data_IF_856038510815
#
_entry.id   IF_856038510815
#
_cell.length_a   1.000
_cell.length_b   1.000
_cell.length_c   1.000
_cell.angle_alpha   90.00
_cell.angle_beta   90.00
_cell.angle_gamma   90.00
#
_symmetry.space_group_name_H-M   'P 1'
#
loop_
_entity.id
_entity.type
_entity.pdbx_description
1 polymer ?
#
# COMPACT_ATOMS: atom_id res chain seq x y z
N UNK A 1 5.20 7.24 29.41
CA UNK A 1 4.89 5.56 29.86
C UNK A 1 5.51 4.83 28.35
N UNK A 2 6.43 4.13 28.97
CA UNK A 2 6.50 3.15 28.03
C UNK A 2 6.15 2.11 27.25
N UNK A 3 4.72 2.47 27.02
CA UNK A 3 3.38 1.37 26.28
C UNK A 3 4.17 0.77 24.94
N UNK A 4 4.24 -0.46 24.83
CA UNK A 4 4.81 -0.82 23.33
C UNK A 4 3.46 -1.17 22.89
N UNK A 5 3.12 -0.88 21.54
CA UNK A 5 1.39 -1.64 21.31
C UNK A 5 1.64 -2.06 20.02
N UNK A 6 1.21 -3.26 19.68
CA UNK A 6 0.77 -4.32 18.52
C UNK A 6 -0.60 -4.44 17.97
N UNK A 7 -0.97 -3.75 16.95
CA UNK A 7 -1.88 -4.07 16.57
C UNK A 7 -2.10 -5.19 15.25
N UNK A 8 -2.93 -5.81 15.72
CA UNK A 8 -3.58 -6.90 14.94
C UNK A 8 -4.98 -6.73 14.11
N UNK A 9 -4.96 -7.07 12.85
CA UNK A 9 -6.29 -6.96 12.26
C UNK A 9 -6.56 -7.97 11.75
N UNK A 10 -8.08 -8.21 12.14
CA UNK A 10 -9.17 -9.51 11.43
C UNK A 10 -8.01 -10.58 10.80
N UNK A 11 -7.11 -10.65 11.71
CA UNK A 11 -5.93 -12.19 10.68
C UNK A 11 -6.88 -13.40 11.62
N UNK A 12 -6.80 -14.57 10.30
CA UNK A 12 -7.31 -15.99 10.90
C UNK A 12 -5.89 -16.52 12.08
N UNK A 13 -6.53 -16.96 13.02
CA UNK A 13 -5.38 -17.76 14.19
C UNK A 13 -4.49 -18.63 13.43
N UNK A 14 -4.55 -19.39 12.40
CA UNK A 14 -3.72 -20.04 12.13
C UNK A 14 -2.11 -19.07 11.47
N UNK A 15 -2.76 -18.12 10.58
CA UNK A 15 -1.79 -16.98 10.18
C UNK A 15 -0.66 -16.58 11.25
N UNK A 16 -0.84 -16.73 12.91
CA UNK A 16 0.18 -16.68 13.59
C UNK A 16 1.08 -17.14 13.54
N UNK A 17 0.69 -18.70 13.25
CA UNK A 17 2.09 -19.69 13.76
C UNK A 17 2.95 -19.44 12.27
N UNK A 18 2.12 -18.88 10.86
CA UNK A 18 3.07 -18.78 9.81
C UNK A 18 3.89 -18.05 9.58
N UNK A 19 3.24 -16.63 10.09
CA UNK A 19 3.61 -15.52 9.94
C UNK A 19 4.76 -14.47 11.45
N UNK A 20 4.73 -15.64 12.07
CA UNK A 20 5.98 -15.12 13.44
C UNK A 20 6.75 -14.21 13.10
N UNK A 21 6.79 -12.86 13.32
CA UNK A 21 8.20 -11.61 12.93
C UNK A 21 9.11 -12.82 13.99
N UNK A 22 10.34 -12.68 13.28
CA UNK A 22 11.74 -12.63 13.77
C UNK A 22 12.74 -11.47 13.60
N UNK A 23 13.94 -11.85 14.22
CA UNK A 23 14.84 -11.09 13.83
C UNK A 23 15.17 -11.12 12.22
N UNK A 24 15.17 -11.92 11.59
CA UNK A 24 16.08 -12.19 9.83
C UNK A 24 15.08 -11.24 9.79
N UNK A 25 13.67 -11.66 9.68
CA UNK A 25 12.23 -10.04 9.11
C UNK A 25 12.69 -8.87 9.44
N UNK A 26 13.58 -8.49 10.69
CA UNK A 26 13.71 -7.13 11.14
C UNK A 26 14.71 -6.96 9.66
N UNK A 27 16.30 -7.66 10.20
CA UNK A 27 17.05 -7.11 9.50
C UNK A 27 17.10 -7.29 7.73
N UNK A 28 15.96 -8.40 7.32
CA UNK A 28 15.53 -7.81 5.86
C UNK A 28 14.64 -7.17 5.48
N UNK A 29 13.85 -6.78 6.00
CA UNK A 29 13.46 -5.22 6.02
C UNK A 29 13.84 -4.06 5.92
N UNK A 30 14.77 -3.99 7.29
CA UNK A 30 15.50 -2.92 7.40
C UNK A 30 16.58 -2.99 6.30
N UNK A 31 17.18 -3.90 5.87
CA UNK A 31 18.22 -3.86 4.55
C UNK A 31 17.02 -3.04 3.70
N UNK A 32 16.23 -3.70 3.13
CA UNK A 32 15.50 -3.18 1.85
C UNK A 32 14.74 -1.65 1.81
N UNK A 33 14.48 -1.11 3.11
CA UNK A 33 14.35 0.03 3.67
C UNK A 33 15.74 1.03 3.35
N UNK A 34 16.71 0.69 3.75
CA UNK A 34 18.25 1.27 2.72
C UNK A 34 18.09 1.10 2.00
N UNK A 35 17.78 0.12 1.17
CA UNK A 35 17.92 -0.06 -0.33
C UNK A 35 16.93 0.91 -0.80
N UNK A 36 15.87 1.11 -0.73
CA UNK A 36 14.92 2.15 -0.81
C UNK A 36 15.18 3.94 -1.11
N UNK A 37 15.59 3.69 0.10
CA UNK A 37 16.45 5.25 0.24
C UNK A 37 17.46 5.81 -0.28
N UNK A 38 18.17 4.80 -0.84
CA UNK A 38 19.70 4.80 -1.69
C UNK A 38 19.27 4.67 -3.15
N UNK A 39 17.99 4.12 -3.56
CA UNK A 39 17.61 4.46 -4.63
C UNK A 39 17.37 5.30 -5.81
N UNK A 40 17.77 5.68 -6.76
CA UNK A 40 17.13 6.72 -7.26
C UNK A 40 15.47 6.70 -8.55
N UNK A 41 15.40 4.93 -8.88
CA UNK A 41 14.41 4.63 -9.61
C UNK A 41 13.46 3.20 -9.00
N UNK A 42 13.07 2.62 -9.30
CA UNK A 42 12.50 1.33 -9.00
C UNK A 42 11.64 1.07 -10.57
N UNK A 43 12.01 -0.41 -11.09
CA UNK A 43 10.79 -0.55 -12.09
C UNK A 43 9.97 -1.71 -11.22
N UNK A 44 8.87 -1.91 -11.38
CA UNK A 44 8.39 -3.18 -10.96
C UNK A 44 7.47 -3.71 -12.13
N UNK A 45 7.79 -5.30 -13.09
CA UNK A 45 7.27 -5.87 -13.98
C UNK A 45 6.86 -6.75 -13.86
N UNK A 46 5.64 -7.57 -14.74
CA UNK A 46 5.36 -8.84 -14.48
C UNK A 46 4.40 -9.70 -16.02
N UNK A 47 4.66 -11.03 -16.01
CA UNK A 47 4.26 -11.45 -16.90
C UNK A 47 2.60 -11.08 -17.22
N UNK A 48 2.21 -10.82 -16.12
CA UNK A 48 0.73 -10.14 -16.48
C UNK A 48 0.64 -9.09 -17.34
N UNK A 49 2.14 -8.35 -17.62
CA UNK A 49 2.17 -6.79 -18.22
C UNK A 49 2.47 -5.98 -17.55
N UNK A 50 2.48 -6.08 -16.21
CA UNK A 50 2.71 -5.06 -15.13
C UNK A 50 4.41 -4.24 -15.84
N UNK A 51 4.57 -2.98 -16.38
CA UNK A 51 5.65 -2.65 -16.60
C UNK A 51 5.45 -1.07 -15.35
N UNK A 52 5.60 -0.69 -14.60
CA UNK A 52 5.82 0.64 -13.47
C UNK A 52 7.35 1.25 -13.63
N UNK A 53 7.49 2.43 -13.44
CA UNK A 53 8.30 3.56 -13.32
C UNK A 53 7.80 4.15 -11.94
N UNK A 54 9.05 4.41 -11.24
CA UNK A 54 8.89 4.94 -10.10
C UNK A 54 10.17 5.32 -9.09
N UNK A 55 9.98 7.06 -9.28
CA UNK A 55 11.10 7.84 -9.14
C UNK A 55 11.17 7.59 -7.41
N UNK A 56 12.64 7.24 -6.62
CA UNK A 56 12.64 7.28 -5.46
C UNK A 56 13.89 8.37 -5.22
N UNK A 57 14.20 8.93 -6.07
CA UNK A 57 15.46 9.91 -5.26
C UNK A 57 14.43 11.11 -4.46
N UNK A 58 15.24 10.78 -3.39
CA UNK A 58 14.47 11.58 -2.21
C UNK A 58 13.41 11.18 -1.33
N UNK A 59 12.77 10.17 -1.91
CA UNK A 59 11.46 9.79 -1.13
C UNK A 59 11.96 8.91 0.22
N UNK A 60 11.00 9.31 0.99
CA UNK A 60 10.87 8.64 2.39
C UNK A 60 10.55 7.05 2.12
N UNK A 61 11.35 6.19 2.97
CA UNK A 61 10.97 4.91 2.89
C UNK A 61 11.06 4.50 4.25
N UNK A 62 10.26 4.01 4.69
CA UNK A 62 9.87 3.09 5.66
C UNK A 62 9.45 1.39 5.67
N UNK A 63 8.76 0.97 6.75
CA UNK A 63 8.68 -0.34 6.47
C UNK A 63 8.13 -0.98 8.21
N UNK A 64 7.65 -2.40 8.05
CA UNK A 64 7.10 -3.24 9.05
C UNK A 64 7.93 -4.22 9.40
N UNK A 65 8.60 -4.70 10.37
CA UNK A 65 8.94 -6.39 10.81
C UNK A 65 7.69 -6.73 11.68
N UNK A 66 6.74 -6.72 12.21
CA UNK A 66 5.59 -7.02 13.17
C UNK A 66 6.01 -7.18 14.35
N UNK A 67 6.70 -6.55 14.67
CA UNK A 67 7.26 -6.15 16.36
C UNK A 67 8.05 -5.12 16.51
N UNK A 68 7.95 -4.86 18.32
CA UNK A 68 8.76 -3.39 18.41
C UNK A 68 8.91 -3.41 19.95
N UNK A 69 10.17 -3.41 20.17
CA UNK A 69 11.04 -3.59 21.37
C UNK A 69 11.82 -2.17 21.78
N UNK A 70 11.02 -1.03 21.10
CA UNK A 70 11.47 0.09 21.65
C UNK A 70 9.99 0.52 22.32
N UNK A 71 10.36 1.55 23.63
CA UNK A 71 9.17 2.06 24.14
C UNK A 71 8.92 3.39 23.59
N UNK A 72 7.32 3.16 23.81
CA UNK A 72 6.17 4.26 23.36
C UNK A 72 6.04 3.75 21.73
N UNK A 73 6.26 3.12 21.22
CA UNK A 73 5.86 2.91 19.67
C UNK A 73 4.83 2.00 19.68
N UNK A 74 4.09 1.73 18.56
CA UNK A 74 3.26 1.35 17.90
C UNK A 74 4.25 0.45 16.46
N UNK A 75 3.47 -0.78 16.45
CA UNK A 75 3.43 -1.49 15.58
C UNK A 75 2.51 -2.30 14.79
N UNK A 76 2.29 -2.97 13.53
CA UNK A 76 1.21 -3.42 12.87
C UNK A 76 1.88 -5.65 12.75
N UNK A 77 1.23 -6.47 13.07
CA UNK A 77 1.26 -7.54 12.88
C UNK A 77 0.07 -8.04 11.44
N UNK A 78 0.72 -8.71 10.45
CA UNK A 78 1.67 -8.97 9.92
C UNK A 78 2.58 -8.26 9.56
N UNK A 79 4.25 -8.66 9.91
CA UNK A 79 5.81 -7.53 9.57
C UNK A 79 5.69 -7.92 7.95
N UNK A 80 6.80 -7.85 7.63
CA UNK A 80 7.36 -8.20 6.54
C UNK A 80 7.18 -7.37 5.28
N UNK A 81 7.12 -6.22 5.50
CA UNK A 81 6.89 -5.37 4.35
C UNK A 81 7.64 -3.89 4.45
N UNK A 82 8.27 -4.15 3.21
CA UNK A 82 9.15 -2.24 2.96
C UNK A 82 8.44 -2.21 2.05
N UNK A 83 8.62 -0.22 2.22
CA UNK A 83 7.16 0.70 1.29
C UNK A 83 8.11 2.43 1.30
N UNK A 84 7.84 2.38 -0.25
CA UNK A 84 8.23 4.14 -0.28
C UNK A 84 7.41 4.82 -0.60
N UNK A 85 7.09 6.39 -0.27
CA UNK A 85 6.71 7.46 -0.79
C UNK A 85 7.33 8.22 -1.75
N UNK A 86 7.02 7.82 -3.19
CA UNK A 86 7.50 8.73 -4.34
C UNK A 86 7.11 10.15 -4.15
N UNK A 87 8.32 11.04 -4.66
CA UNK A 87 8.50 12.32 -5.21
C UNK A 87 6.71 12.16 -6.10
N UNK A 88 6.21 13.48 -5.72
CA UNK A 88 5.36 13.93 -6.93
C UNK A 88 5.71 13.51 -8.11
N UNK A 89 4.53 13.14 -9.19
CA UNK A 89 4.46 13.07 -10.52
C UNK A 89 5.57 12.17 -11.22
N UNK A 90 5.82 11.14 -9.63
CA UNK A 90 6.97 10.45 -10.41
C UNK A 90 6.99 8.61 -10.89
N UNK A 91 5.35 8.66 -10.25
CA UNK A 91 4.89 6.84 -10.91
C UNK A 91 3.96 6.97 -12.38
N UNK A 92 4.65 6.34 -13.10
CA UNK A 92 4.37 6.37 -14.57
C UNK A 92 4.33 4.48 -14.83
N UNK A 93 3.34 4.54 -15.84
CA UNK A 93 3.25 3.00 -16.66
C UNK A 93 1.76 2.43 -16.06
N UNK A 94 1.92 1.19 -16.51
CA UNK A 94 1.16 0.29 -16.15
C UNK A 94 0.96 -0.83 -15.12
N UNK A 95 0.01 -0.75 -14.43
CA UNK A 95 -0.21 -1.80 -13.33
C UNK A 95 -1.33 -3.08 -13.84
N UNK A 96 -1.16 -3.90 -13.85
CA UNK A 96 -1.99 -5.50 -14.05
C UNK A 96 -2.28 -5.89 -12.62
N UNK A 97 -3.04 -6.32 -12.38
CA UNK A 97 -4.02 -6.93 -11.35
C UNK A 97 -4.57 -7.64 -11.82
N UNK A 98 -3.47 -9.44 -11.46
CA UNK A 98 -3.97 -10.27 -12.47
C UNK A 98 -4.93 -11.28 -11.80
N UNK A 99 -5.75 -12.14 -12.05
CA UNK A 99 -6.74 -13.24 -11.46
C UNK A 99 -6.04 -13.92 -10.49
N UNK A 100 -6.32 -13.88 -8.65
CA UNK A 100 -6.20 -14.29 -7.92
C UNK A 100 -5.19 -13.19 -6.67
N UNK A 101 -4.88 -11.91 -7.45
CA UNK A 101 -4.42 -10.99 -6.38
C UNK A 101 -5.78 -10.58 -5.66
N UNK A 102 -5.56 -9.64 -4.87
CA UNK A 102 -6.37 -9.45 -3.69
C UNK A 102 -6.58 -7.83 -3.85
N UNK A 103 -8.28 -7.60 -3.66
CA UNK A 103 -8.77 -6.50 -3.74
C UNK A 103 -9.10 -6.17 -2.41
N UNK A 104 -7.79 -5.22 -1.55
CA UNK A 104 -8.11 -4.94 -0.20
C UNK A 104 -9.67 -4.43 0.39
N UNK A 105 -9.96 -3.50 -0.71
CA UNK A 105 -10.72 -2.56 -0.63
C UNK A 105 -12.73 -3.08 -0.54
N UNK A 106 -12.42 -4.62 -1.17
CA UNK A 106 -13.66 -5.30 -1.20
C UNK A 106 -13.32 -6.69 -0.51
N UNK A 107 -12.31 -6.68 -0.15
CA UNK A 107 -11.62 -8.25 0.39
C UNK A 107 -12.51 -9.11 -0.36
N UNK A 108 -11.65 -9.51 -1.66
CA UNK A 108 -12.12 -10.23 -2.28
C UNK A 108 -10.90 -10.70 -3.46
N UNK A 109 -10.79 -11.69 -3.84
CA UNK A 109 -9.79 -11.78 -5.14
C UNK A 109 -10.01 -11.55 -6.76
N UNK A 110 -9.18 -11.04 -7.00
CA UNK A 110 -9.59 -10.69 -8.40
C UNK A 110 -10.01 -11.72 -9.11
N UNK A 111 -10.87 -11.90 -10.26
CA UNK A 111 -11.67 -13.01 -10.74
C UNK A 111 -11.21 -12.96 -12.50
N UNK A 112 -10.69 -11.90 -13.09
CA UNK A 112 -10.31 -10.98 -14.27
C UNK A 112 -9.66 -9.96 -14.01
N UNK A 113 -8.46 -9.88 -15.38
CA UNK A 113 -7.58 -9.17 -15.43
C UNK A 113 -8.18 -7.66 -15.08
N UNK A 114 -7.50 -6.45 -14.33
CA UNK A 114 -7.62 -5.16 -14.09
C UNK A 114 -6.42 -4.49 -14.74
N UNK A 115 -6.22 -4.02 -15.57
CA UNK A 115 -5.37 -3.12 -16.43
C UNK A 115 -5.53 -1.72 -15.52
N UNK A 116 -4.77 -0.94 -15.17
CA UNK A 116 -4.47 0.52 -14.79
C UNK A 116 -3.50 0.91 -15.09
N UNK A 117 -3.88 2.28 -16.41
CA UNK A 117 -2.64 3.07 -16.51
C UNK A 117 -2.68 4.40 -15.46
N UNK A 118 -1.38 4.82 -15.19
CA UNK A 118 -0.93 5.55 -14.50
C UNK A 118 0.19 6.34 -14.61
N UNK A 119 -0.27 8.07 -15.06
CA UNK A 119 0.43 8.79 -15.25
C UNK A 119 0.38 9.96 -14.39
N UNK A 120 1.75 10.31 -13.93
CA UNK A 120 2.10 11.43 -13.03
C UNK A 120 1.62 11.17 -11.60
N UNK A 121 2.06 9.81 -10.95
CA UNK A 121 0.73 9.35 -9.98
C UNK A 121 -0.40 9.22 -10.28
N UNK A 122 -1.49 9.39 -10.94
CA UNK A 122 -3.01 9.40 -10.89
C UNK A 122 -3.01 8.26 -11.71
N UNK A 123 -4.65 7.12 -11.82
CA UNK A 123 -4.15 6.11 -12.51
C UNK A 123 -5.84 7.30 -13.60
N UNK A 124 -5.09 7.02 -14.64
CA UNK A 124 -5.97 7.92 -15.69
C UNK A 124 -6.80 6.84 -16.46
N UNK A 125 -6.71 5.72 -16.24
CA UNK A 125 -7.55 4.82 -17.13
C UNK A 125 -8.00 3.69 -16.06
N UNK A 126 -9.02 2.56 -16.18
CA UNK A 126 -9.25 1.20 -15.27
C UNK A 126 -9.92 0.51 -16.49
N UNK A 127 -9.14 -0.85 -16.67
CA UNK A 127 -9.44 -1.59 -17.69
C UNK A 127 -9.96 -2.73 -17.63
N UNK A 128 -11.04 -3.43 -18.03
CA UNK A 128 -11.39 -5.01 -17.66
C UNK A 128 -12.78 -4.75 -17.67
N UNK A 129 -13.73 -6.51 -18.37
CA UNK A 129 -14.95 -6.22 -18.76
C UNK A 129 -15.65 -6.92 -17.27
N UNK A 130 -15.12 -7.14 -16.44
CA UNK A 130 -15.03 -8.14 -15.36
C UNK A 130 -15.85 -7.17 -13.74
N UNK A 131 -16.00 -7.83 -13.58
CA UNK A 131 -17.35 -7.21 -11.81
C UNK A 131 -16.04 -6.43 -11.00
N UNK A 132 -14.91 -6.60 -10.84
CA UNK A 132 -13.90 -6.47 -10.05
C UNK A 132 -13.18 -4.92 -10.80
N UNK A 133 -13.52 -4.88 -12.20
CA UNK A 133 -13.18 -3.65 -13.02
C UNK A 133 -14.44 -2.77 -13.04
N UNK A 134 -15.20 -3.24 -12.74
CA UNK A 134 -16.69 -2.40 -12.79
C UNK A 134 -16.64 -1.97 -11.03
N UNK A 135 -16.74 -2.79 -9.90
CA UNK A 135 -16.47 -2.11 -8.81
C UNK A 135 -15.50 -1.35 -8.21
N UNK A 136 -14.22 -1.43 -9.17
CA UNK A 136 -13.18 -0.64 -9.05
C UNK A 136 -13.10 0.96 -9.31
N UNK A 137 -13.48 0.89 -10.44
CA UNK A 137 -14.54 2.18 -11.19
C UNK A 137 -14.99 2.78 -9.98
N UNK A 138 -16.03 2.08 -10.53
CA UNK A 138 -17.77 2.69 -9.12
C UNK A 138 -17.09 3.49 -8.00
N UNK A 139 -16.54 2.75 -7.15
CA UNK A 139 -16.04 2.91 -5.89
C UNK A 139 -14.80 4.34 -5.90
N UNK A 140 -14.07 4.17 -7.19
CA UNK A 140 -13.07 5.33 -7.27
C UNK A 140 -13.92 6.68 -7.67
N UNK A 141 -14.78 6.68 -8.99
CA UNK A 141 -15.97 7.72 -9.30
C UNK A 141 -16.69 8.14 -7.98
N UNK A 142 -16.99 7.17 -7.32
CA UNK A 142 -18.01 7.57 -6.07
C UNK A 142 -17.37 9.11 -5.25
N UNK A 143 -15.76 8.51 -4.94
CA UNK A 143 -14.69 9.29 -4.25
C UNK A 143 -14.21 10.47 -4.96
N UNK A 144 -13.86 10.24 -6.18
CA UNK A 144 -13.43 11.38 -7.56
C UNK A 144 -14.39 12.64 -7.90
N UNK A 145 -15.74 11.81 -8.31
CA UNK A 145 -16.50 13.26 -8.37
C UNK A 145 -16.90 13.80 -7.52
N UNK A 146 -16.65 14.03 -6.21
CA UNK A 146 -17.37 15.25 -5.22
C UNK A 146 -18.68 14.98 -4.78
N UNK A 147 -19.49 13.52 -4.72
CA UNK A 147 -20.18 12.81 -4.08
C UNK A 147 -20.59 13.10 -3.03
N UNK A 148 -21.71 14.21 -2.38
CA UNK A 148 -21.55 14.59 -1.40
C UNK A 148 -21.74 13.47 -0.35
N UNK A 149 -22.40 11.89 -0.82
CA UNK A 149 -23.34 10.90 0.40
C UNK A 149 -22.44 10.15 0.51
N UNK A 150 -20.79 9.89 0.07
CA UNK A 150 -20.29 8.55 0.63
C UNK A 150 -20.03 8.41 2.18
N UNK A 151 -19.94 7.13 2.93
CA UNK A 151 -19.95 7.20 4.06
C UNK A 151 -18.49 7.75 4.30
N UNK A 152 -18.26 8.69 5.91
CA UNK A 152 -17.45 9.41 6.40
C UNK A 152 -16.46 8.09 6.60
N UNK A 153 -15.19 8.58 5.33
CA UNK A 153 -14.06 7.11 6.54
C UNK A 153 -13.58 7.89 7.38
N UNK A 154 -13.77 6.69 8.48
CA UNK A 154 -13.28 6.66 9.65
C UNK A 154 -11.84 7.40 9.59
N UNK A 155 -11.53 8.45 10.36
CA UNK A 155 -10.05 9.13 10.00
C UNK A 155 -9.07 8.08 9.94
N UNK A 156 -7.60 7.78 9.65
CA UNK A 156 -7.11 6.81 9.60
C UNK A 156 -6.62 7.05 11.18
N UNK A 157 -6.55 5.67 12.17
CA UNK A 157 -5.82 5.76 13.00
C UNK A 157 -4.65 6.97 13.44
N UNK A 158 -4.54 7.42 14.07
CA UNK A 158 -3.03 7.95 14.18
C UNK A 158 -1.70 6.94 14.49
N UNK A 159 -1.40 6.51 13.29
CA UNK A 159 -0.03 5.74 13.08
C UNK A 159 0.93 7.09 13.65
N UNK A 160 1.63 7.20 14.91
CA UNK A 160 2.28 7.57 15.73
C UNK A 160 3.95 7.40 14.75
N UNK A 161 4.02 8.24 13.65
CA UNK A 161 5.10 8.21 13.20
C UNK A 161 4.42 9.92 12.11
N UNK A 162 5.75 11.07 12.71
CA UNK A 162 5.88 12.26 12.37
C UNK A 162 5.50 12.22 11.15
N UNK A 163 4.47 12.43 10.82
CA UNK A 163 4.25 12.57 9.19
C UNK A 163 2.93 14.02 9.50
N UNK A 164 3.45 14.85 9.45
CA UNK A 164 2.27 16.20 9.08
C UNK A 164 1.75 16.08 8.30
N UNK A 165 1.85 15.44 6.59
CA UNK A 165 2.11 15.54 5.42
C UNK A 165 0.29 14.26 5.38
N UNK A 166 0.39 13.19 6.04
CA UNK A 166 -0.96 12.31 5.97
C UNK A 166 -2.21 13.14 6.73
N UNK A 167 -1.81 14.03 7.77
CA UNK A 167 -2.89 15.01 8.31
C UNK A 167 -3.90 16.05 6.83
N UNK A 168 -2.85 16.10 6.10
CA UNK A 168 -3.07 17.30 4.89
C UNK A 168 -4.61 16.70 4.05
N UNK A 169 -4.40 15.47 4.27
CA UNK A 169 -5.30 14.60 2.89
C UNK A 169 -6.19 14.18 3.36
N UNK A 170 -7.11 14.38 4.55
CA UNK A 170 -8.52 14.13 4.91
C UNK A 170 -9.08 15.53 4.53
N UNK A 171 -10.13 15.50 3.39
CA UNK A 171 -10.91 16.00 3.16
C UNK A 171 -10.48 16.21 0.95
N UNK A 172 -9.95 15.76 1.06
CA UNK A 172 -9.61 16.14 -0.74
C UNK A 172 -10.58 15.06 -1.45
N UNK A 173 -11.50 15.39 -1.73
CA UNK A 173 -12.42 14.87 -2.64
C UNK A 173 -11.88 15.38 -3.86
N UNK A 174 -11.97 14.62 -5.04
CA UNK A 174 -11.71 14.68 -6.38
C UNK A 174 -10.54 13.55 -7.30
N UNK A 175 -9.61 14.56 -7.45
CA UNK A 175 -8.64 13.80 -8.22
C UNK A 175 -7.83 13.08 -7.78
N UNK A 176 -7.77 13.63 -6.41
CA UNK A 176 -7.07 12.63 -4.78
C UNK A 176 -7.25 10.85 -4.89
N UNK A 177 -8.75 10.64 -5.50
CA UNK A 177 -9.37 9.51 -4.87
C UNK A 177 -8.20 8.83 -6.46
N UNK A 178 -8.02 9.10 -7.06
CA UNK A 178 -7.34 8.24 -8.34
C UNK A 178 -5.47 8.33 -8.20
N UNK A 179 -5.15 8.95 -6.89
CA UNK A 179 -3.51 8.93 -6.83
C UNK A 179 -3.06 7.42 -6.29
N UNK A 180 -1.64 7.73 -6.71
CA UNK A 180 -1.12 6.70 -5.84
C UNK A 180 -0.05 7.07 -4.51
N UNK A 181 -0.22 6.76 -3.63
CA UNK A 181 0.12 7.83 -2.56
C UNK A 181 1.50 7.11 -2.09
N UNK A 182 1.53 5.83 -2.37
CA UNK A 182 2.80 4.86 -1.76
C UNK A 182 2.83 3.68 -2.38
N UNK A 183 3.88 3.27 -2.85
CA UNK A 183 4.72 1.32 -3.21
C UNK A 183 5.22 1.01 -1.93
N UNK A 184 4.55 -0.36 -2.05
CA UNK A 184 5.50 -1.15 -1.66
C UNK A 184 5.67 -2.52 -1.51
N UNK A 185 6.51 -3.79 -1.24
CA UNK A 185 6.11 -5.46 -1.26
C UNK A 185 6.63 -5.84 0.12
N UNK A 186 5.91 -7.56 -0.07
CA UNK A 186 6.10 -8.09 0.81
C UNK A 186 7.70 -8.50 1.01
N UNK A 187 7.98 -8.98 2.01
CA UNK A 187 9.14 -9.61 2.31
C UNK A 187 9.19 -11.00 3.16
N UNK A 188 7.98 -11.50 3.58
CA UNK A 188 7.29 -12.55 4.85
C UNK A 188 7.50 -14.03 3.72
N UNK A 189 8.49 -14.74 4.34
CA UNK A 189 8.60 -16.00 3.51
C UNK A 189 7.35 -17.05 3.62
N UNK A 190 6.53 -16.84 5.05
CA UNK A 190 5.40 -17.54 5.61
C UNK A 190 3.92 -17.20 4.43
N UNK A 191 4.31 -15.90 3.96
CA UNK A 191 3.18 -15.47 3.15
C UNK A 191 2.73 -16.31 1.97
N UNK A 192 2.95 -17.23 1.99
CA UNK A 192 2.57 -18.46 0.54
C UNK A 192 1.05 -18.65 0.72
#
# INVERSE_FOLDING_TARGET
GGTRVIYISNEHPEALVRLMPDDATEARVKDHIKRLRGAKAMTVTSPAGTDLRIGLEGAVAGGNWGFTTRPGTLTHWPGGIALAFPAAGSVNGTLVLAPGDVNLTFKRYVESAITLTIENDYVTAIEGDGLDAQLMRSYIEAWGDGGSDGPPLAPPAPSGGSDARAAASVGARGRDAYAVSHVGYGLCDGAR
#
